data_IF_869019545379
#
_entry.id   IF_869019545379
#
_cell.length_a   1.000
_cell.length_b   1.000
_cell.length_c   1.000
_cell.angle_alpha   90.00
_cell.angle_beta   90.00
_cell.angle_gamma   90.00
#
_symmetry.space_group_name_H-M   'P 1'
#
loop_
_entity.id
_entity.type
_entity.pdbx_description
1 polymer ?
#
# COMPACT_ATOMS: atom_id res chain seq x y z
N UNK A 1 12.42 -8.48 -19.92
CA UNK A 1 12.55 -8.20 -18.68
C UNK A 1 14.51 -9.01 -18.58
N UNK A 2 15.36 -8.39 -17.88
CA UNK A 2 16.72 -9.26 -18.63
C UNK A 2 16.89 -10.15 -17.38
N UNK A 3 17.89 -11.11 -17.96
CA UNK A 3 17.94 -12.67 -16.88
C UNK A 3 18.83 -12.20 -15.44
N UNK A 4 19.32 -11.37 -15.68
CA UNK A 4 20.29 -10.68 -14.77
C UNK A 4 19.34 -10.08 -13.20
N UNK A 5 17.88 -9.20 -14.14
CA UNK A 5 17.06 -9.41 -12.69
C UNK A 5 16.25 -10.34 -12.29
N UNK A 6 16.13 -11.84 -12.54
CA UNK A 6 15.57 -12.37 -11.71
C UNK A 6 16.68 -13.22 -10.93
N UNK A 7 17.86 -13.25 -10.94
CA UNK A 7 18.98 -13.60 -10.91
C UNK A 7 19.12 -12.97 -9.28
N UNK A 8 19.12 -11.46 -9.59
CA UNK A 8 19.50 -10.18 -8.31
C UNK A 8 18.28 -10.32 -7.56
N UNK A 9 17.30 -10.63 -8.01
CA UNK A 9 15.62 -11.00 -7.16
C UNK A 9 15.66 -12.25 -6.58
N UNK A 10 16.38 -13.39 -6.56
CA UNK A 10 16.61 -14.63 -6.23
C UNK A 10 17.45 -14.49 -5.25
N UNK A 11 18.47 -13.84 -4.99
CA UNK A 11 19.46 -13.48 -4.25
C UNK A 11 19.47 -12.42 -3.16
N UNK A 12 18.40 -11.54 -3.31
CA UNK A 12 17.81 -9.96 -2.34
C UNK A 12 16.44 -11.24 -1.52
N UNK A 13 15.73 -11.73 -2.33
CA UNK A 13 14.72 -12.62 -2.31
C UNK A 13 15.38 -13.75 -0.88
N UNK A 14 16.53 -14.51 -0.73
CA UNK A 14 16.95 -15.60 0.31
C UNK A 14 17.42 -14.92 1.30
N UNK A 15 17.99 -13.48 1.38
CA UNK A 15 18.23 -12.77 2.60
C UNK A 15 17.22 -11.76 3.24
N UNK A 16 15.99 -11.42 2.48
CA UNK A 16 15.11 -11.34 3.24
C UNK A 16 13.59 -11.75 2.41
N UNK A 17 13.09 -12.40 3.26
CA UNK A 17 11.25 -13.18 3.32
C UNK A 17 10.61 -12.15 2.29
N UNK A 18 9.78 -12.34 1.88
CA UNK A 18 8.45 -11.89 1.03
C UNK A 18 7.33 -11.18 2.00
N UNK A 19 7.43 -12.31 2.99
CA UNK A 19 6.54 -12.37 4.60
C UNK A 19 7.13 -11.14 4.98
N UNK A 20 7.92 -11.25 5.62
CA UNK A 20 9.04 -10.08 6.97
C UNK A 20 8.61 -8.57 6.13
N UNK A 21 9.17 -8.23 5.03
CA UNK A 21 8.79 -7.26 4.28
C UNK A 21 7.63 -6.56 3.72
N UNK A 22 6.53 -7.62 3.61
CA UNK A 22 5.80 -7.23 3.51
C UNK A 22 4.59 -6.92 4.96
N UNK A 23 5.31 -7.86 6.09
CA UNK A 23 4.04 -7.47 7.55
C UNK A 23 5.03 -6.16 8.28
N UNK A 24 6.38 -5.50 7.83
CA UNK A 24 6.68 -4.09 7.91
C UNK A 24 5.90 -3.46 7.64
N UNK A 25 5.66 -3.51 6.59
CA UNK A 25 4.61 -2.41 5.37
C UNK A 25 3.50 -2.16 6.60
N UNK A 26 3.11 -3.62 6.06
CA UNK A 26 1.28 -3.61 6.64
C UNK A 26 1.35 -3.03 8.67
N UNK A 27 2.50 -3.14 9.26
CA UNK A 27 2.39 -3.04 10.20
C UNK A 27 2.59 -1.19 10.31
N UNK A 28 3.64 -1.27 9.42
CA UNK A 28 3.59 0.92 8.89
C UNK A 28 2.33 1.57 8.61
N UNK A 29 1.89 1.05 7.84
CA UNK A 29 0.37 1.20 7.46
C UNK A 29 -1.36 1.39 8.56
N UNK A 30 -0.65 -0.07 9.36
CA UNK A 30 -1.70 0.11 10.13
C UNK A 30 -1.77 0.93 11.45
N UNK A 31 -0.19 1.51 11.87
CA UNK A 31 -0.23 1.90 12.92
C UNK A 31 -0.30 3.63 12.26
N UNK A 32 0.11 3.91 10.96
CA UNK A 32 -0.55 5.22 10.57
C UNK A 32 -2.25 5.17 9.98
N UNK A 33 -3.04 4.66 9.83
CA UNK A 33 -4.06 4.61 9.54
C UNK A 33 -4.58 4.10 11.59
N UNK A 34 -4.84 3.88 12.42
CA UNK A 34 -4.83 3.98 13.72
C UNK A 34 -4.17 4.77 14.12
N UNK A 35 -3.45 6.06 13.65
CA UNK A 35 -3.42 7.25 14.23
C UNK A 35 -4.10 7.85 13.78
N UNK A 36 -4.55 8.12 12.52
CA UNK A 36 -5.36 8.91 12.07
C UNK A 36 -7.17 8.43 12.32
N UNK A 37 -7.35 7.38 13.00
CA UNK A 37 -8.86 7.17 13.53
C UNK A 37 -8.82 7.69 14.87
N UNK A 38 -7.50 7.63 15.38
CA UNK A 38 -7.59 8.21 17.02
C UNK A 38 -7.94 9.61 16.86
N UNK A 39 -6.97 10.01 16.16
CA UNK A 39 -7.09 11.67 15.66
C UNK A 39 -7.75 12.20 15.64
N UNK A 40 -8.67 11.97 14.44
CA UNK A 40 -10.12 11.87 14.27
C UNK A 40 -11.19 11.88 15.50
N UNK A 41 -11.06 10.47 16.35
CA UNK A 41 -12.07 10.36 17.10
C UNK A 41 -11.88 11.59 18.54
N UNK A 42 -10.87 12.23 18.57
CA UNK A 42 -10.31 13.04 19.47
C UNK A 42 -10.61 14.19 18.89
N UNK A 43 -11.09 15.04 17.67
CA UNK A 43 -11.21 15.89 16.84
C UNK A 43 -12.59 16.05 16.88
N UNK A 44 -13.72 14.77 16.60
CA UNK A 44 -14.88 14.86 17.55
C UNK A 44 -15.13 14.48 18.41
N UNK A 45 -14.65 14.83 19.90
CA UNK A 45 -15.10 14.31 21.02
C UNK A 45 -14.78 15.64 21.77
N UNK A 46 -14.26 16.75 20.87
CA UNK A 46 -14.16 17.90 21.41
C UNK A 46 -15.74 19.09 22.27
N UNK A 47 -16.54 18.41 21.74
CA UNK A 47 -17.77 18.61 22.83
C UNK A 47 -18.02 18.27 23.99
N UNK A 48 -17.26 17.19 24.40
CA UNK A 48 -17.28 16.60 25.39
C UNK A 48 -15.34 17.04 26.22
N UNK A 49 -15.61 17.83 27.07
CA UNK A 49 -14.23 17.84 28.07
C UNK A 49 -13.61 17.54 28.55
N UNK A 50 -12.86 16.44 28.09
CA UNK A 50 -11.97 15.44 28.57
C UNK A 50 -11.69 14.68 27.41
N UNK A 51 -10.37 15.09 26.59
CA UNK A 51 -9.55 14.03 26.13
C UNK A 51 -8.80 13.40 27.08
N UNK A 52 -9.13 12.24 27.28
CA UNK A 52 -8.60 11.25 28.19
C UNK A 52 -7.20 11.05 28.28
N UNK A 53 -6.39 11.40 29.02
CA UNK A 53 -4.49 11.43 29.08
C UNK A 53 -4.49 9.98 28.55
N UNK A 54 -4.47 9.04 28.50
CA UNK A 54 -4.24 7.65 28.12
C UNK A 54 -4.76 7.62 26.76
N UNK A 55 -5.68 8.17 25.81
CA UNK A 55 -5.48 8.45 24.24
C UNK A 55 -4.13 9.44 24.16
N UNK A 56 -3.89 10.57 24.66
CA UNK A 56 -2.84 11.26 23.86
C UNK A 56 -1.67 10.38 24.52
N UNK A 57 -1.14 9.69 25.19
CA UNK A 57 -0.37 8.84 25.34
C UNK A 57 -0.27 7.67 24.42
N UNK A 58 -1.40 6.80 23.91
CA UNK A 58 -1.60 5.96 22.90
C UNK A 58 -1.23 6.74 21.73
N UNK A 59 -0.90 7.88 21.72
CA UNK A 59 -0.69 8.05 20.00
C UNK A 59 0.24 8.44 20.24
N UNK A 60 1.07 8.84 21.24
CA UNK A 60 2.91 9.38 21.32
C UNK A 60 3.14 7.59 21.22
N UNK A 61 3.10 6.54 21.79
CA UNK A 61 3.51 4.77 21.90
C UNK A 61 3.37 4.88 20.13
N UNK A 62 2.02 5.02 19.35
CA UNK A 62 2.05 5.04 17.75
C UNK A 62 3.26 5.41 17.27
N UNK A 63 2.93 6.65 17.44
CA UNK A 63 4.12 7.15 16.63
C UNK A 63 5.59 7.10 16.72
N UNK A 64 6.20 6.57 18.11
CA UNK A 64 7.02 5.92 18.42
C UNK A 64 7.68 4.72 17.50
N UNK A 65 6.30 3.58 17.78
CA UNK A 65 6.47 2.85 17.15
C UNK A 65 6.38 2.73 15.60
N UNK A 66 5.77 3.55 14.90
CA UNK A 66 5.55 3.61 13.51
C UNK A 66 7.38 4.31 13.28
N UNK A 67 7.92 5.32 13.77
CA UNK A 67 9.30 5.37 13.74
C UNK A 67 10.11 4.69 13.99
N UNK A 68 10.01 3.75 14.89
CA UNK A 68 11.05 2.65 14.93
C UNK A 68 10.95 1.49 13.61
N UNK A 69 9.84 1.20 13.52
CA UNK A 69 9.44 0.08 12.23
C UNK A 69 10.05 0.96 11.32
N UNK A 70 10.16 2.26 10.96
CA UNK A 70 10.78 2.84 9.28
C UNK A 70 11.97 2.49 9.22
N UNK A 71 12.73 2.79 10.73
CA UNK A 71 14.30 2.97 11.07
C UNK A 71 14.67 1.34 10.79
N UNK A 72 13.80 0.45 11.18
CA UNK A 72 14.34 -1.15 10.94
C UNK A 72 13.87 -1.28 9.72
N UNK A 73 12.87 -0.96 9.16
CA UNK A 73 12.88 -1.12 7.38
C UNK A 73 14.56 -0.57 6.82
N UNK A 74 15.02 0.62 6.78
CA UNK A 74 15.78 1.42 6.82
C UNK A 74 17.47 0.90 6.70
N UNK A 75 17.41 0.33 8.09
CA UNK A 75 19.00 -0.47 8.22
C UNK A 75 18.82 -2.06 7.47
N UNK A 76 17.05 -2.72 7.06
CA UNK A 76 17.17 -4.13 6.75
C UNK A 76 17.63 -3.48 5.13
N UNK A 77 17.37 -2.71 4.30
CA UNK A 77 18.11 -2.48 3.39
C UNK A 77 19.28 -2.14 3.19
N UNK A 78 19.99 -1.13 4.18
CA UNK A 78 21.41 -0.54 4.04
C UNK A 78 21.96 -2.08 4.22
N UNK A 79 22.00 -2.88 5.36
CA UNK A 79 22.28 -4.01 5.48
C UNK A 79 22.55 -5.14 4.20
N UNK A 80 21.07 -5.05 3.31
CA UNK A 80 21.14 -5.86 1.99
C UNK A 80 22.04 -5.49 1.74
N UNK A 81 21.84 -4.06 1.15
CA UNK A 81 21.99 -3.37 0.22
C UNK A 81 24.38 -3.64 0.12
N UNK A 82 24.79 -3.41 0.97
CA UNK A 82 25.94 -3.81 1.78
C UNK A 82 26.05 -5.16 1.24
N UNK A 83 25.34 -6.24 1.69
CA UNK A 83 25.91 -7.79 1.29
C UNK A 83 26.03 -7.63 -0.38
N UNK A 84 25.28 -6.79 -1.02
CA UNK A 84 25.00 -7.02 -2.48
C UNK A 84 26.32 -5.98 -2.81
N UNK A 85 26.69 -4.82 -2.65
CA UNK A 85 28.21 -4.31 -3.08
C UNK A 85 28.67 -5.41 -2.60
N UNK A 86 29.22 -5.99 -1.75
CA UNK A 86 30.45 -7.22 -0.83
C UNK A 86 30.24 -7.98 -2.03
N UNK A 87 29.44 -8.47 -2.45
CA UNK A 87 29.22 -9.59 -3.22
C UNK A 87 29.94 -9.53 -4.52
N UNK A 88 30.04 -8.41 -5.20
CA UNK A 88 30.41 -8.18 -6.09
C UNK A 88 29.88 -8.42 -7.65
N UNK A 89 28.71 -8.34 -7.47
CA UNK A 89 27.57 -8.58 -8.74
C UNK A 89 27.15 -8.06 -9.80
N UNK A 90 27.67 -6.71 -9.37
CA UNK A 90 27.59 -5.89 -10.59
C UNK A 90 28.21 -4.92 -10.49
N UNK A 91 28.64 -4.57 -11.78
CA UNK A 91 29.29 -3.28 -11.85
C UNK A 91 28.90 -1.82 -11.82
N UNK A 92 29.02 -0.82 -11.45
CA UNK A 92 28.38 0.55 -11.53
C UNK A 92 27.31 0.64 -12.73
N UNK A 93 27.93 0.80 -13.76
CA UNK A 93 27.20 1.12 -15.27
C UNK A 93 26.34 0.32 -15.29
N UNK A 94 26.44 -1.20 -14.85
CA UNK A 94 25.51 -2.10 -15.64
C UNK A 94 24.28 -1.98 -14.19
N UNK A 95 24.75 -1.91 -13.12
CA UNK A 95 23.30 -1.42 -12.14
C UNK A 95 22.72 -0.22 -12.22
N UNK A 96 23.45 0.77 -12.93
CA UNK A 96 22.26 1.98 -13.56
C UNK A 96 21.37 1.36 -15.05
N UNK A 97 22.02 0.62 -16.05
CA UNK A 97 21.08 -0.28 -17.10
C UNK A 97 19.97 -0.93 -16.46
N UNK A 98 20.38 -1.30 -15.40
CA UNK A 98 19.76 -2.26 -15.01
C UNK A 98 18.28 -1.41 -14.20
N UNK A 99 18.70 -0.22 -13.08
CA UNK A 99 17.66 0.47 -12.59
C UNK A 99 17.11 1.22 -13.94
N UNK A 100 17.37 1.69 -14.87
CA UNK A 100 16.64 2.34 -16.07
C UNK A 100 15.65 1.13 -16.68
N UNK A 101 15.93 0.66 -16.40
CA UNK A 101 14.95 -0.69 -17.50
C UNK A 101 14.21 -0.99 -16.25
N UNK A 102 14.15 -1.08 -15.09
CA UNK A 102 13.47 -1.24 -14.47
C UNK A 102 11.92 -0.37 -13.48
N UNK A 103 12.83 0.44 -14.19
CA UNK A 103 12.07 1.95 -13.84
C UNK A 103 11.12 2.40 -15.37
N UNK A 104 11.55 1.67 -16.32
CA UNK A 104 11.08 1.93 -17.44
C UNK A 104 9.56 0.90 -17.61
N UNK A 105 10.01 -0.18 -17.04
CA UNK A 105 9.20 -1.06 -16.69
C UNK A 105 8.42 -0.89 -15.61
N UNK A 106 8.50 -0.38 -14.56
CA UNK A 106 7.18 -0.29 -13.99
C UNK A 106 6.52 0.79 -13.99
N UNK A 107 7.20 1.91 -14.94
CA UNK A 107 6.29 3.08 -15.20
C UNK A 107 5.66 2.26 -17.15
N UNK A 108 5.19 1.58 -17.60
CA UNK A 108 4.96 0.61 -18.41
C UNK A 108 3.21 -0.07 -17.71
N UNK A 109 3.80 -0.85 -16.67
CA UNK A 109 2.77 -1.43 -15.45
C UNK A 109 1.94 -0.58 -15.42
N UNK A 110 2.70 0.87 -14.16
CA UNK A 110 1.77 1.93 -13.89
C UNK A 110 0.74 2.47 -15.08
N UNK A 111 1.30 2.71 -15.80
CA UNK A 111 0.42 3.45 -17.26
C UNK A 111 -0.90 2.19 -18.07
N UNK A 112 -0.36 1.10 -18.08
CA UNK A 112 -0.66 -0.33 -17.84
C UNK A 112 -2.07 -0.43 -17.14
N UNK A 113 -1.61 -0.20 -15.56
CA UNK A 113 -2.85 -0.46 -14.55
C UNK A 113 -4.34 1.00 -14.61
N UNK A 114 -3.66 1.98 -15.02
CA UNK A 114 -4.48 2.82 -15.01
C UNK A 114 -5.34 3.37 -16.22
N UNK A 115 -4.64 2.71 -17.51
CA UNK A 115 -5.53 2.84 -18.62
C UNK A 115 -6.78 1.75 -18.56
N UNK A 116 -6.24 0.30 -18.01
CA UNK A 116 -7.06 -0.59 -17.72
C UNK A 116 -7.92 -1.11 -16.58
N UNK A 117 -7.75 -0.02 -15.90
CA UNK A 117 -8.60 0.24 -14.77
C UNK A 117 -9.47 1.40 -15.33
N UNK A 118 -9.44 2.63 -15.70
CA UNK A 118 -10.21 3.42 -16.61
C UNK A 118 -11.26 2.41 -17.72
N UNK A 119 -10.86 1.21 -18.24
CA UNK A 119 -11.72 0.01 -19.26
C UNK A 119 -12.54 -0.40 -18.64
N UNK A 120 -11.73 -0.87 -17.46
CA UNK A 120 -13.07 -1.85 -16.23
C UNK A 120 -13.93 -0.89 -15.52
N UNK A 121 -13.88 0.39 -15.28
CA UNK A 121 -14.76 1.34 -14.98
C UNK A 121 -15.88 1.19 -16.03
N UNK A 122 -15.39 1.78 -17.25
CA UNK A 122 -16.15 1.86 -18.44
C UNK A 122 -17.37 0.68 -18.34
N UNK A 123 -16.53 -0.45 -18.16
CA UNK A 123 -17.43 -1.98 -18.41
C UNK A 123 -18.72 -2.03 -17.34
N UNK A 124 -17.66 -1.66 -15.92
CA UNK A 124 -18.50 -1.79 -15.15
C UNK A 124 -19.63 -0.80 -14.68
N UNK A 125 -19.52 0.19 -15.23
CA UNK A 125 -20.78 1.02 -15.11
C UNK A 125 -21.57 0.71 -16.59
N UNK A 126 -21.11 0.37 -17.52
CA UNK A 126 -21.75 0.01 -18.76
C UNK A 126 -23.05 -1.30 -18.31
N UNK A 127 -22.02 -2.67 -17.49
CA UNK A 127 -22.72 -3.41 -17.03
C UNK A 127 -23.78 -3.28 -16.14
N UNK A 128 -23.61 -2.36 -14.97
CA UNK A 128 -24.39 -1.75 -13.85
C UNK A 128 -25.51 -1.16 -14.84
N UNK A 129 -25.87 -0.24 -15.59
CA UNK A 129 -26.56 0.18 -16.46
C UNK A 129 -27.88 -0.80 -17.11
N UNK A 130 -26.44 -1.59 -18.05
CA UNK A 130 -27.94 -2.25 -18.40
C UNK A 130 -28.78 -3.07 -17.39
N UNK A 131 -28.09 -4.05 -16.56
CA UNK A 131 -28.51 -4.65 -15.47
C UNK A 131 -29.73 -3.46 -14.64
N UNK A 132 -29.19 -2.23 -14.15
CA UNK A 132 -30.57 -1.43 -14.07
C UNK A 132 -31.57 -1.68 -14.23
N UNK A 133 -31.19 -1.27 -15.88
CA UNK A 133 -32.12 -1.09 -17.30
C UNK A 133 -32.73 -2.60 -17.23
N UNK A 134 -32.91 -3.31 -17.08
CA UNK A 134 -33.12 -4.81 -17.11
C UNK A 134 -33.68 -5.33 -15.69
N UNK A 135 -33.67 -4.65 -14.48
CA UNK A 135 -34.71 -4.55 -13.57
C UNK A 135 -35.87 -3.65 -13.40
N UNK A 136 -35.58 -2.40 -14.72
CA UNK A 136 -36.30 -1.38 -14.63
C UNK A 136 -37.76 -1.50 -15.21
N UNK A 137 -36.71 -2.79 -16.05
CA UNK A 137 -38.33 -3.43 -17.08
C UNK A 137 -39.25 -4.55 -16.41
N UNK A 138 -38.48 -5.52 -15.60
CA UNK A 138 -39.01 -6.40 -15.02
C UNK A 138 -40.08 -6.23 -13.79
N UNK A 139 -39.69 -4.68 -13.43
CA UNK A 139 -40.62 -4.19 -12.33
C UNK A 139 -41.71 -3.13 -13.34
N UNK A 140 -42.93 -3.15 -13.32
CA UNK A 140 -44.15 -2.93 -13.69
C UNK A 140 -44.06 -1.53 -13.98
N UNK A 141 -44.18 0.06 -14.32
CA UNK A 141 -44.12 1.48 -14.41
C UNK A 141 -45.08 1.51 -13.16
N UNK A 142 -46.00 1.28 -12.80
CA UNK A 142 -46.93 1.55 -11.93
C UNK A 142 -46.66 0.93 -10.62
N UNK A 143 -45.48 -0.20 -10.10
CA UNK A 143 -45.15 -0.45 -9.01
C UNK A 143 -43.60 0.31 -8.69
N UNK A 144 -42.85 1.09 -9.84
CA UNK A 144 -41.73 1.64 -10.23
C UNK A 144 -42.41 3.37 -9.58
N UNK A 145 -43.44 4.05 -9.78
CA UNK A 145 -43.88 4.91 -9.54
C UNK A 145 -44.88 5.02 -7.99
N UNK A 146 -44.86 4.28 -7.00
CA UNK A 146 -45.30 3.76 -6.48
C UNK A 146 -44.33 3.39 -5.73
N UNK A 147 -43.30 3.21 -5.71
CA UNK A 147 -42.05 3.22 -4.71
C UNK A 147 -40.99 4.58 -5.04
N UNK A 148 -41.56 5.10 -5.97
CA UNK A 148 -40.54 6.46 -5.89
C UNK A 148 -41.64 7.64 -5.09
N UNK A 149 -42.50 7.45 -5.09
CA UNK A 149 -43.45 8.61 -4.66
C UNK A 149 -44.11 8.68 -3.25
N UNK A 150 -43.99 7.25 -3.05
CA UNK A 150 -44.69 7.00 -1.67
C UNK A 150 -42.78 7.32 -0.48
N UNK A 151 -42.83 9.00 -0.25
CA UNK A 151 -41.71 8.55 0.96
C UNK A 151 -42.27 7.85 2.28
N UNK A 152 -41.49 6.71 2.26
CA UNK A 152 -41.54 6.02 3.62
C UNK A 152 -41.93 5.02 4.05
N UNK A 153 -41.82 3.78 2.40
CA UNK A 153 -41.82 2.51 2.94
C UNK A 153 -40.74 1.61 2.53
N UNK A 154 -40.48 1.05 3.23
CA UNK A 154 -39.41 -0.09 3.64
C UNK A 154 -39.08 -0.43 2.12
N UNK A 155 -39.54 -0.27 1.17
CA UNK A 155 -38.82 -0.71 0.01
C UNK A 155 -38.05 0.57 -0.69
N UNK A 156 -38.14 1.60 -0.58
CA UNK A 156 -37.20 2.50 -0.98
C UNK A 156 -36.23 2.65 -0.50
N UNK A 157 -36.13 2.30 1.19
CA UNK A 157 -34.10 1.90 1.59
C UNK A 157 -34.02 0.80 1.01
N UNK A 158 -34.64 -0.25 0.91
CA UNK A 158 -34.18 -1.36 0.07
C UNK A 158 -33.40 -1.22 -1.31
N UNK A 159 -34.31 -0.72 -2.15
CA UNK A 159 -33.46 -0.33 -3.62
C UNK A 159 -32.16 0.57 -3.39
N UNK A 160 -32.92 1.85 -2.23
CA UNK A 160 -31.09 2.44 -2.41
C UNK A 160 -30.22 1.41 -1.72
N UNK A 161 -30.63 0.57 -0.60
CA UNK A 161 -29.67 0.01 -0.58
C UNK A 161 -29.18 -1.03 -1.19
N UNK A 162 -29.68 -1.82 -2.07
CA UNK A 162 -29.36 -2.54 -3.20
C UNK A 162 -28.28 -1.91 -4.17
N UNK A 163 -28.75 -0.51 -4.60
CA UNK A 163 -27.94 0.07 -5.67
C UNK A 163 -26.39 0.54 -5.03
N UNK A 164 -26.50 1.34 -3.77
CA UNK A 164 -25.17 1.48 -2.73
C UNK A 164 -24.76 0.06 -2.68
N UNK A 165 -25.08 -1.08 -2.18
CA UNK A 165 -23.90 -2.21 -2.39
C UNK A 165 -23.42 -2.25 -3.70
N UNK A 166 -24.42 -2.44 -4.62
CA UNK A 166 -24.03 -2.56 -6.03
C UNK A 166 -22.78 -1.64 -6.33
N UNK A 167 -22.61 -0.72 -6.11
CA UNK A 167 -21.52 0.55 -6.44
C UNK A 167 -20.31 0.41 -5.41
N UNK A 168 -20.64 -0.27 -4.11
CA UNK A 168 -20.11 -0.89 -3.23
C UNK A 168 -18.75 -1.86 -4.08
N UNK A 169 -19.85 -2.83 -4.47
CA UNK A 169 -19.33 -4.04 -4.85
C UNK A 169 -18.32 -3.66 -6.30
N UNK A 170 -18.49 -2.49 -7.13
CA UNK A 170 -17.67 -2.25 -8.46
C UNK A 170 -16.40 -1.73 -7.78
N UNK A 171 -16.53 -0.59 -6.43
CA UNK A 171 -15.18 -0.04 -5.71
C UNK A 171 -14.44 -0.79 -4.81
N UNK A 172 -14.83 -2.05 -4.66
CA UNK A 172 -14.12 -3.18 -4.19
C UNK A 172 -13.82 -3.80 -5.10
N UNK A 173 -14.34 -4.17 -6.29
CA UNK A 173 -13.37 -4.93 -7.42
C UNK A 173 -12.27 -4.13 -8.00
N UNK A 174 -12.61 -2.75 -8.36
CA UNK A 174 -11.73 -2.23 -8.67
C UNK A 174 -10.50 -1.94 -7.67
N UNK A 175 -10.79 -1.71 -6.44
CA UNK A 175 -9.77 -1.54 -5.43
C UNK A 175 -8.85 -3.17 -5.53
N UNK A 176 -9.56 -4.33 -5.28
CA UNK A 176 -8.75 -5.30 -5.63
C UNK A 176 -7.79 -5.67 -6.28
N UNK A 177 -8.58 -5.22 -7.85
CA UNK A 177 -7.20 -5.26 -8.92
C UNK A 177 -6.26 -4.55 -8.77
N UNK A 178 -6.39 -3.15 -8.31
CA UNK A 178 -5.20 -1.98 -8.45
C UNK A 178 -4.27 -2.89 -7.34
N UNK A 179 -5.02 -3.12 -6.32
CA UNK A 179 -3.91 -3.86 -5.05
C UNK A 179 -3.21 -5.20 -6.03
N UNK A 180 -3.90 -5.76 -6.42
CA UNK A 180 -3.05 -6.73 -7.17
C UNK A 180 -2.30 -6.44 -8.19
N UNK A 181 -2.53 -5.51 -8.68
CA UNK A 181 -1.06 -4.73 -9.82
C UNK A 181 -0.24 -4.16 -9.18
N UNK A 182 -0.28 -3.53 -7.28
CA UNK A 182 0.28 -3.32 -6.83
C UNK A 182 1.49 -4.51 -5.99
N UNK A 183 1.03 -5.86 -5.95
CA UNK A 183 1.46 -6.85 -5.13
C UNK A 183 2.44 -6.89 -6.20
N UNK A 184 1.95 -7.50 -7.57
CA UNK A 184 2.80 -7.56 -8.30
C UNK A 184 4.12 -6.87 -9.20
N UNK A 185 3.89 -5.71 -8.93
CA UNK A 185 4.89 -4.71 -9.20
C UNK A 185 6.26 -4.45 -7.77
N UNK A 186 5.25 -5.17 -6.69
CA UNK A 186 6.57 -5.11 -5.44
C UNK A 186 7.85 -4.95 -5.54
N UNK A 187 8.11 -6.46 -6.11
CA UNK A 187 9.30 -7.32 -5.98
C UNK A 187 10.30 -6.22 -6.89
N UNK A 188 9.56 -5.46 -8.37
CA UNK A 188 10.24 -4.67 -8.75
C UNK A 188 10.66 -3.16 -8.37
N UNK A 189 9.46 -2.86 -7.70
CA UNK A 189 10.22 -1.71 -6.76
C UNK A 189 11.02 -2.06 -5.68
N UNK A 190 10.93 -3.21 -5.04
CA UNK A 190 12.12 -3.32 -3.81
C UNK A 190 13.57 -3.69 -4.79
N UNK A 191 13.86 -4.61 -5.43
CA UNK A 191 15.16 -4.67 -6.36
C UNK A 191 15.17 -3.03 -6.58
N UNK A 192 14.65 -2.46 -7.23
CA UNK A 192 15.17 -0.88 -7.08
C UNK A 192 15.65 -0.25 -6.32
N UNK A 193 14.93 -0.14 -5.30
CA UNK A 193 15.16 1.03 -3.78
C UNK A 193 16.91 -0.26 -3.48
N UNK A 194 17.32 -0.92 -3.76
CA UNK A 194 17.94 -1.70 -3.18
C UNK A 194 19.49 -1.24 -4.18
N UNK A 195 19.16 -1.23 -5.31
CA UNK A 195 19.73 -1.59 -6.87
C UNK A 195 20.79 0.08 -6.62
N UNK A 196 18.97 1.30 -6.46
CA UNK A 196 19.18 2.98 -6.26
C UNK A 196 20.70 3.09 -4.85
N UNK A 197 19.90 2.08 -4.11
CA UNK A 197 20.58 2.11 -2.46
C UNK A 197 22.33 1.62 -2.67
N UNK A 198 22.91 0.75 -3.45
CA UNK A 198 24.06 0.09 -3.45
C UNK A 198 24.91 1.33 -4.38
N UNK A 199 24.66 1.99 -5.19
CA UNK A 199 25.32 3.30 -5.78
C UNK A 199 25.87 4.00 -4.73
N UNK A 200 25.28 4.46 -3.67
CA UNK A 200 25.40 5.15 -2.65
C UNK A 200 26.26 5.10 -1.75
N UNK A 201 26.33 3.29 -1.19
CA UNK A 201 27.21 3.02 -0.04
C UNK A 201 28.59 3.26 -0.28
N UNK A 202 29.36 3.44 0.64
CA UNK A 202 30.53 3.43 0.86
C UNK A 202 31.13 2.30 1.32
N UNK A 203 32.21 1.68 1.03
CA UNK A 203 32.77 0.23 1.72
C UNK A 203 32.99 0.03 3.36
N UNK A 204 33.37 1.35 3.99
CA UNK A 204 33.70 1.69 5.55
C UNK A 204 31.95 1.52 6.05
N UNK A 205 30.90 1.49 5.61
CA UNK A 205 29.73 1.28 6.35
C UNK A 205 29.69 -0.45 7.09
N UNK A 206 29.25 -0.33 7.88
CA UNK A 206 29.07 -1.48 8.56
C UNK A 206 27.99 -1.87 8.64
N UNK A 207 27.44 -2.99 8.72
CA UNK A 207 26.20 -3.55 9.19
C UNK A 207 25.93 -4.24 9.88
N UNK A 208 24.56 -3.94 10.66
CA UNK A 208 23.93 -4.38 11.71
C UNK A 208 23.23 -4.82 12.08
N UNK A 209 23.94 -6.04 12.13
CA UNK A 209 23.39 -7.59 12.12
C UNK A 209 22.38 -7.71 13.77
N UNK A 210 21.66 -8.25 14.13
CA UNK A 210 20.91 -8.72 15.41
C UNK A 210 19.46 -7.41 15.77
N UNK A 211 18.13 -8.20 16.28
CA UNK A 211 16.93 -7.20 16.86
C UNK A 211 18.13 -5.96 18.43
N UNK A 212 18.54 -6.24 18.85
CA UNK A 212 18.77 -5.36 19.85
C UNK A 212 19.62 -4.94 19.16
N UNK A 213 20.53 -4.78 17.93
CA UNK A 213 21.78 -3.68 18.00
C UNK A 213 20.86 -3.13 16.79
N UNK A 214 20.33 -2.94 16.08
CA UNK A 214 19.26 -2.42 15.30
C UNK A 214 18.08 -1.83 16.05
N UNK A 215 17.79 -2.03 17.26
CA UNK A 215 16.80 -1.55 18.30
C UNK A 215 17.85 -0.12 18.80
N UNK A 216 18.63 -0.63 19.55
CA UNK A 216 20.44 0.10 20.09
C UNK A 216 20.28 1.85 18.99
N UNK A 217 21.07 0.91 17.99
CA UNK A 217 21.18 1.91 16.77
C UNK A 217 19.53 3.02 16.58
N UNK A 218 18.29 2.05 16.36
CA UNK A 218 17.19 3.15 15.86
C UNK A 218 16.68 3.98 16.97
N UNK A 219 16.84 3.91 18.34
CA UNK A 219 17.21 4.34 19.73
C UNK A 219 17.72 6.02 19.81
N UNK A 220 18.93 5.40 19.39
CA UNK A 220 20.07 6.52 19.33
C UNK A 220 19.72 7.53 18.01
N UNK A 221 19.43 6.98 17.06
CA UNK A 221 18.89 7.89 15.52
C UNK A 221 17.39 8.18 15.59
N UNK A 222 17.07 8.43 16.54
CA UNK A 222 15.07 8.25 16.97
C UNK A 222 15.13 9.59 16.18
N UNK A 223 15.36 10.77 16.69
CA UNK A 223 15.41 12.15 16.66
C UNK A 223 16.46 12.43 14.64
N UNK A 224 17.33 11.49 14.61
CA UNK A 224 17.95 11.91 13.64
C UNK A 224 17.47 11.76 11.96
N UNK A 225 17.13 13.06 11.62
CA UNK A 225 16.73 12.90 10.16
C UNK A 225 17.59 12.11 8.84
N UNK A 226 18.16 10.87 9.21
CA UNK A 226 18.98 10.58 8.40
C UNK A 226 18.71 9.05 8.21
#
# INVERSE_FOLDING_TARGET
MPLKYFEIKRLLRSQISLVDSLMSKVLKYLLLYGFLAIFVTIGNTQQKTDVSGKLLILLIIMGVLYRLNVLFEKINIKNLTMAFKKGNFLDSEHTEMLISDIESSLNKINNFANWSCGILATISIFVGTTYINFLITLITKEELSKILISEGTSSQSSLISILLQLMLIVVLFLLAYYLTVQAFTYDMRFVNTILKSSLYIDEDDKAIYGFWKKFWYSLEHFTSGI
#
